data_IF_381628298449
#
_entry.id   IF_381628298449
#
_cell.length_a   1.000
_cell.length_b   1.000
_cell.length_c   1.000
_cell.angle_alpha   90.00
_cell.angle_beta   90.00
_cell.angle_gamma   90.00
#
_symmetry.space_group_name_H-M   'P 1'
#
loop_
_entity.id
_entity.type
_entity.pdbx_description
1 polymer ?
#
# COMPACT_ATOMS: atom_id res chain seq x y z
N UNK A 1 35.23 -6.62 -24.79
CA UNK A 1 34.82 -5.62 -25.95
C UNK A 1 33.44 -4.76 -25.73
N UNK A 2 33.44 -3.67 -24.95
CA UNK A 2 32.12 -3.02 -25.19
C UNK A 2 32.80 -1.16 -25.42
N UNK A 3 32.13 -0.63 -26.48
CA UNK A 3 32.46 0.58 -27.09
C UNK A 3 32.15 1.43 -26.41
N UNK A 4 33.37 2.53 -25.41
CA UNK A 4 32.65 3.59 -24.75
C UNK A 4 31.90 4.70 -25.83
N UNK A 5 31.02 5.28 -25.66
CA UNK A 5 30.05 6.89 -26.28
C UNK A 5 29.74 7.65 -25.63
N UNK A 6 30.80 8.69 -25.30
CA UNK A 6 31.12 9.87 -24.81
C UNK A 6 29.93 10.93 -25.22
N UNK A 7 29.05 11.52 -24.01
CA UNK A 7 28.45 12.77 -24.79
C UNK A 7 29.37 14.19 -24.44
N UNK A 8 29.64 14.71 -25.45
CA UNK A 8 30.39 15.93 -25.54
C UNK A 8 30.21 16.85 -24.48
N UNK A 9 30.53 17.49 -23.80
CA UNK A 9 30.75 19.18 -22.91
C UNK A 9 30.80 19.95 -23.92
N UNK A 10 30.06 20.74 -23.96
CA UNK A 10 30.09 22.71 -24.98
C UNK A 10 30.05 23.31 -23.47
N UNK A 11 30.85 24.70 -23.89
CA UNK A 11 30.88 25.18 -23.19
C UNK A 11 30.38 26.72 -23.46
N UNK A 12 29.73 27.32 -22.94
CA UNK A 12 29.84 29.07 -22.78
C UNK A 12 27.91 29.42 -23.25
N UNK A 13 27.62 30.53 -22.54
CA UNK A 13 27.20 31.60 -22.79
C UNK A 13 27.22 32.32 -21.35
N UNK A 14 27.90 33.43 -21.87
CA UNK A 14 27.88 34.31 -20.62
C UNK A 14 26.64 34.98 -20.19
N UNK A 15 26.39 35.20 -19.02
CA UNK A 15 25.00 36.28 -18.39
C UNK A 15 26.01 37.47 -17.72
N UNK A 16 25.60 38.00 -18.56
CA UNK A 16 26.10 39.52 -17.72
C UNK A 16 24.98 40.05 -16.87
N UNK A 17 25.95 40.10 -15.89
CA UNK A 17 24.65 40.76 -14.11
C UNK A 17 24.22 42.09 -14.82
N UNK A 18 23.21 42.64 -15.23
CA UNK A 18 22.59 44.20 -14.84
C UNK A 18 21.88 43.81 -13.72
N UNK A 19 22.60 44.81 -12.85
CA UNK A 19 21.92 44.93 -11.78
C UNK A 19 20.77 46.17 -11.92
N UNK A 20 19.68 45.73 -11.68
CA UNK A 20 18.12 46.82 -11.31
C UNK A 20 17.73 46.46 -10.20
N UNK A 21 17.75 47.71 -9.61
CA UNK A 21 17.56 47.96 -8.01
C UNK A 21 16.15 48.43 -8.38
N UNK A 22 14.87 47.75 -7.96
CA UNK A 22 13.65 47.87 -7.52
C UNK A 22 13.52 48.35 -6.29
N UNK A 23 12.81 49.61 -6.05
CA UNK A 23 12.56 49.94 -4.95
C UNK A 23 10.73 49.74 -4.80
N UNK A 24 10.27 48.98 -4.45
CA UNK A 24 9.00 48.43 -4.22
C UNK A 24 8.58 49.02 -2.50
N UNK A 25 7.47 50.26 -2.27
CA UNK A 25 6.48 50.19 -1.95
C UNK A 25 5.61 48.94 -0.61
N UNK A 26 6.28 49.17 0.38
CA UNK A 26 4.87 48.61 1.19
C UNK A 26 3.78 49.03 1.65
N UNK A 27 2.96 48.36 1.17
CA UNK A 27 2.33 47.59 2.45
C UNK A 27 1.14 46.22 1.61
N UNK A 28 1.30 45.74 0.82
CA UNK A 28 0.23 45.01 -0.11
C UNK A 28 0.89 44.05 -0.95
N UNK A 29 2.15 43.61 -1.05
CA UNK A 29 3.39 42.96 -1.55
C UNK A 29 3.09 41.37 -1.06
N UNK A 30 3.31 41.30 0.34
CA UNK A 30 3.51 40.38 0.95
C UNK A 30 2.38 39.46 1.16
N UNK A 31 1.27 39.09 1.26
CA UNK A 31 0.47 37.91 0.97
C UNK A 31 0.45 37.48 -0.49
N UNK A 32 0.62 38.36 -1.41
CA UNK A 32 0.71 38.01 -2.70
C UNK A 32 1.80 37.02 -2.88
N UNK A 33 3.01 37.42 -2.75
CA UNK A 33 4.44 36.54 -2.39
C UNK A 33 4.43 35.05 -1.82
N UNK A 34 3.46 34.68 -0.58
CA UNK A 34 3.30 33.42 -0.02
C UNK A 34 2.46 32.84 -0.64
N UNK A 35 0.87 33.59 -0.95
CA UNK A 35 0.06 32.83 -1.83
C UNK A 35 0.93 32.21 -3.45
N UNK A 36 1.28 32.95 -4.01
CA UNK A 36 2.48 32.47 -5.03
C UNK A 36 3.41 31.36 -5.12
N UNK A 37 4.01 31.63 -3.86
CA UNK A 37 5.12 30.10 -3.39
C UNK A 37 4.21 29.05 -3.16
N UNK A 38 3.27 29.24 -2.31
CA UNK A 38 2.25 28.25 -2.14
C UNK A 38 1.53 27.28 -3.63
N UNK A 39 1.59 28.36 -4.67
CA UNK A 39 1.14 27.55 -5.88
C UNK A 39 2.23 27.13 -6.53
N UNK A 40 3.59 27.65 -6.26
CA UNK A 40 4.71 26.72 -6.79
C UNK A 40 5.49 25.51 -6.18
N UNK A 41 4.67 25.53 -4.69
CA UNK A 41 4.91 24.12 -4.15
C UNK A 41 3.96 23.22 -4.17
N UNK A 42 2.23 23.72 -4.85
CA UNK A 42 1.65 22.65 -5.25
C UNK A 42 1.87 22.15 -6.49
N UNK A 43 2.62 23.08 -7.41
CA UNK A 43 3.13 22.38 -8.84
C UNK A 43 4.05 21.72 -8.90
N UNK A 44 4.71 21.52 -7.49
CA UNK A 44 6.19 20.83 -8.01
C UNK A 44 7.31 21.78 -8.19
N UNK A 45 7.14 23.50 -8.35
CA UNK A 45 8.05 23.84 -8.62
C UNK A 45 8.58 25.03 -7.39
N UNK A 46 9.30 23.66 -6.41
CA UNK A 46 9.85 24.04 -5.33
C UNK A 46 11.03 24.53 -5.30
N UNK A 47 11.45 24.53 -6.81
CA UNK A 47 12.90 25.65 -6.78
C UNK A 47 12.55 27.08 -6.79
N UNK A 48 11.94 27.27 -7.90
CA UNK A 48 11.13 28.46 -7.80
C UNK A 48 10.44 29.40 -6.57
N UNK A 49 9.80 28.33 -5.94
CA UNK A 49 9.26 28.97 -4.06
C UNK A 49 10.56 29.04 -3.61
N UNK A 50 11.91 28.99 -3.51
CA UNK A 50 12.57 28.88 -2.94
C UNK A 50 13.37 30.49 -3.06
N UNK A 51 13.66 30.64 -4.33
CA UNK A 51 14.04 32.16 -4.99
C UNK A 51 12.98 33.29 -4.75
N UNK A 52 11.86 32.75 -4.14
CA UNK A 52 10.87 34.03 -3.53
C UNK A 52 10.97 33.89 -1.84
N UNK A 53 10.72 32.68 -1.42
CA UNK A 53 10.60 32.91 -0.09
C UNK A 53 12.04 33.06 0.30
N UNK A 54 13.07 33.21 0.16
CA UNK A 54 14.81 32.80 0.81
C UNK A 54 14.62 35.03 1.30
N UNK A 55 14.30 35.93 -0.11
CA UNK A 55 14.60 37.17 0.24
C UNK A 55 13.51 37.56 0.76
N UNK A 56 12.17 36.89 0.97
CA UNK A 56 11.38 37.30 1.61
C UNK A 56 11.10 37.36 3.58
N UNK A 57 11.86 36.08 3.59
CA UNK A 57 12.44 35.78 5.21
C UNK A 57 13.82 37.04 5.62
N UNK A 58 14.39 37.31 4.51
CA UNK A 58 15.46 38.36 4.89
C UNK A 58 14.93 39.43 5.51
N UNK A 59 13.76 39.81 4.89
CA UNK A 59 12.86 41.10 5.13
C UNK A 59 11.85 40.66 6.15
N UNK A 60 10.98 39.69 6.39
CA UNK A 60 9.97 39.75 7.35
C UNK A 60 10.39 38.29 7.85
N UNK A 61 11.41 38.07 8.64
CA UNK A 61 11.93 36.94 9.67
C UNK A 61 11.12 36.47 10.72
N UNK A 62 10.13 37.03 10.89
CA UNK A 62 9.04 36.97 12.21
C UNK A 62 7.88 36.19 11.53
N UNK A 63 7.42 35.65 9.95
CA UNK A 63 6.50 35.29 9.79
C UNK A 63 6.67 33.73 9.68
N UNK A 64 6.12 33.09 10.49
CA UNK A 64 5.48 31.75 10.74
C UNK A 64 5.75 31.05 9.26
N UNK A 65 4.22 31.59 8.52
CA UNK A 65 4.04 30.79 7.14
C UNK A 65 4.93 31.28 5.95
N UNK A 66 6.14 31.95 6.09
CA UNK A 66 7.24 32.01 5.13
C UNK A 66 7.81 30.86 5.49
N UNK A 67 8.26 31.01 6.75
CA UNK A 67 8.94 29.61 7.19
C UNK A 67 8.31 27.76 7.17
N UNK A 68 7.01 27.67 7.20
CA UNK A 68 5.79 26.76 6.68
C UNK A 68 6.16 26.76 4.86
N UNK A 69 6.28 27.37 4.19
CA UNK A 69 5.87 26.98 2.94
C UNK A 69 7.67 27.03 3.09
N UNK A 70 8.76 27.78 3.16
CA UNK A 70 9.94 26.70 2.81
C UNK A 70 10.39 26.10 3.52
N UNK A 71 10.06 25.33 4.17
CA UNK A 71 10.23 24.25 4.92
C UNK A 71 9.52 23.09 4.20
N UNK A 72 7.76 23.19 3.59
CA UNK A 72 8.06 22.72 2.59
C UNK A 72 8.43 22.22 1.51
N UNK A 73 8.62 23.33 0.62
CA UNK A 73 9.82 23.57 -0.24
C UNK A 73 11.23 22.66 -0.24
N UNK A 74 11.69 22.92 0.82
CA UNK A 74 13.55 21.85 1.01
C UNK A 74 13.03 21.05 1.28
N UNK A 75 11.41 20.16 1.81
CA UNK A 75 11.03 18.68 1.85
C UNK A 75 10.73 18.33 0.71
N UNK A 76 10.27 18.93 -0.65
CA UNK A 76 9.96 18.60 -1.69
C UNK A 76 11.24 18.58 -2.74
N UNK A 77 12.33 18.93 -2.23
CA UNK A 77 13.32 19.19 -3.11
C UNK A 77 14.69 18.05 -2.21
N UNK A 78 14.14 16.90 -1.38
CA UNK A 78 14.83 16.12 -0.67
C UNK A 78 16.05 17.04 0.61
N UNK A 79 15.65 17.96 0.57
CA UNK A 79 16.25 18.57 1.75
C UNK A 79 15.70 19.10 3.08
N UNK A 80 16.00 17.53 3.63
CA UNK A 80 15.09 17.66 5.41
C UNK A 80 16.12 17.93 6.18
N UNK A 81 16.97 18.24 6.40
CA UNK A 81 17.82 19.28 7.29
C UNK A 81 17.41 21.07 7.38
N UNK A 82 17.51 21.36 6.39
CA UNK A 82 17.03 22.23 5.46
C UNK A 82 15.35 23.12 6.25
N UNK A 83 14.87 21.72 5.90
CA UNK A 83 13.06 21.23 6.21
C UNK A 83 12.88 21.39 7.55
N UNK A 84 13.67 20.71 8.49
CA UNK A 84 13.61 20.64 9.95
C UNK A 84 13.75 21.55 10.50
N UNK A 85 15.02 22.99 9.97
CA UNK A 85 15.47 24.21 10.65
C UNK A 85 14.33 25.02 10.84
N UNK A 86 13.63 25.30 9.15
CA UNK A 86 12.30 26.43 9.42
C UNK A 86 11.45 25.43 9.66
N UNK A 87 11.17 24.71 9.96
CA UNK A 87 9.60 24.42 10.79
C UNK A 87 9.65 24.20 12.07
N UNK A 88 10.91 23.73 12.88
CA UNK A 88 11.28 24.69 13.98
C UNK A 88 11.18 26.16 14.49
N UNK A 89 11.86 26.87 13.31
CA UNK A 89 11.67 28.74 13.29
C UNK A 89 9.81 29.00 13.44
N UNK A 90 9.20 28.23 12.24
CA UNK A 90 7.67 28.41 12.02
C UNK A 90 7.54 28.38 13.53
N UNK A 91 7.56 27.19 14.04
CA UNK A 91 6.58 26.61 15.57
C UNK A 91 7.37 27.79 16.57
N UNK A 92 8.60 27.97 16.34
CA UNK A 92 8.32 29.49 16.95
C UNK A 92 8.17 30.92 17.35
N UNK A 93 8.11 31.00 16.15
CA UNK A 93 7.48 32.74 15.28
C UNK A 93 5.97 32.30 15.31
N UNK A 94 5.20 31.44 15.50
CA UNK A 94 3.60 31.16 15.86
C UNK A 94 3.79 31.22 17.30
N UNK A 95 4.14 31.59 17.67
CA UNK A 95 4.17 32.07 19.43
C UNK A 95 3.04 32.89 19.54
N UNK A 96 1.93 32.68 20.05
CA UNK A 96 0.10 32.89 20.04
C UNK A 96 -0.54 32.81 19.41
N UNK A 97 0.13 32.14 18.29
CA UNK A 97 -1.21 31.72 16.70
C UNK A 97 -0.75 29.66 17.15
N UNK A 98 -1.78 29.64 17.71
CA UNK A 98 -1.74 28.10 17.99
C UNK A 98 -2.20 27.06 17.12
N UNK A 99 -3.07 27.45 15.68
CA UNK A 99 -3.20 25.72 14.37
C UNK A 99 -1.71 26.28 13.99
N UNK A 100 -1.32 27.73 13.40
CA UNK A 100 -0.25 27.76 12.72
C UNK A 100 1.34 27.09 13.86
N UNK A 101 1.19 26.92 15.00
CA UNK A 101 2.32 26.21 16.18
C UNK A 101 1.92 24.96 16.12
N UNK A 102 0.42 24.69 15.38
CA UNK A 102 0.52 23.07 15.70
C UNK A 102 0.75 22.81 14.26
N UNK A 103 0.21 23.24 13.11
CA UNK A 103 0.78 22.62 11.49
C UNK A 103 2.53 23.00 11.31
N UNK A 104 2.96 23.78 11.93
CA UNK A 104 4.32 23.90 11.82
C UNK A 104 5.29 22.34 12.52
N UNK A 105 4.36 21.85 13.72
CA UNK A 105 4.93 20.94 14.41
C UNK A 105 4.23 19.30 14.09
N UNK A 106 3.44 19.22 13.20
CA UNK A 106 2.65 18.37 12.37
C UNK A 106 3.74 17.98 11.30
N UNK A 107 4.53 19.22 10.28
CA UNK A 107 5.01 19.17 9.25
C UNK A 107 6.47 18.59 9.70
N UNK A 108 6.94 19.49 11.04
CA UNK A 108 8.14 18.99 11.95
C UNK A 108 8.42 17.27 11.70
N UNK A 109 6.91 16.74 12.32
CA UNK A 109 7.13 15.49 12.58
C UNK A 109 7.20 14.71 11.67
N UNK A 110 6.65 15.06 10.41
CA UNK A 110 6.68 14.47 9.29
C UNK A 110 7.91 14.03 8.43
N UNK A 111 8.35 15.40 8.78
CA UNK A 111 9.83 15.30 8.15
C UNK A 111 10.61 14.63 8.82
N UNK A 112 10.55 14.28 9.86
CA UNK A 112 11.30 13.48 11.27
C UNK A 112 11.10 12.04 10.63
N UNK A 113 9.57 11.59 10.59
CA UNK A 113 9.47 10.32 9.62
C UNK A 113 10.09 9.88 9.01
N UNK A 114 9.95 10.46 7.93
CA UNK A 114 10.31 10.85 6.51
C UNK A 114 11.94 10.35 6.27
N UNK A 115 13.06 10.96 7.36
CA UNK A 115 14.08 10.53 6.92
C UNK A 115 14.37 9.73 8.28
N UNK A 116 13.59 9.13 9.31
CA UNK A 116 14.01 7.97 10.00
C UNK A 116 13.69 8.12 11.65
N UNK A 117 14.35 9.20 11.95
CA UNK A 117 14.36 9.52 13.43
C UNK A 117 12.80 10.03 13.64
N UNK A 118 12.38 9.14 14.08
CA UNK A 118 10.95 8.09 15.04
C UNK A 118 10.95 9.00 16.91
N UNK A 119 11.94 9.41 17.19
CA UNK A 119 11.74 9.12 18.37
C UNK A 119 12.05 11.39 18.70
N UNK A 120 12.40 11.90 17.80
CA UNK A 120 12.41 13.01 17.38
C UNK A 120 10.90 13.42 17.01
N UNK A 121 10.37 12.62 16.17
CA UNK A 121 9.10 12.90 15.73
C UNK A 121 7.84 12.47 16.37
N UNK A 122 7.90 11.91 17.29
CA UNK A 122 7.08 11.33 18.22
C UNK A 122 7.12 12.68 19.62
N UNK A 123 8.45 12.72 20.19
CA UNK A 123 8.46 14.15 20.78
C UNK A 123 7.47 15.21 20.36
N UNK A 124 7.64 15.57 19.27
CA UNK A 124 6.96 16.50 18.58
C UNK A 124 5.54 16.52 18.67
N UNK A 125 4.82 15.08 17.95
CA UNK A 125 3.52 15.00 18.42
C UNK A 125 2.88 14.60 19.59
N UNK A 126 3.85 14.63 20.50
CA UNK A 126 3.31 14.52 22.06
C UNK A 126 3.29 15.97 22.48
N UNK A 127 4.01 17.10 21.70
CA UNK A 127 3.86 18.12 21.88
C UNK A 127 2.55 18.98 21.15
N UNK A 128 2.11 18.44 20.16
CA UNK A 128 0.51 19.01 19.26
C UNK A 128 -0.37 18.14 20.32
N UNK A 129 -0.22 16.55 20.66
CA UNK A 129 -1.18 16.12 21.07
C UNK A 129 -2.07 16.97 22.70
N UNK A 130 -0.87 17.08 23.42
CA UNK A 130 -0.74 17.64 24.88
C UNK A 130 -1.32 19.41 24.54
N UNK A 131 -1.51 19.78 23.21
CA UNK A 131 -2.40 21.28 22.73
C UNK A 131 -3.44 21.59 22.16
N UNK A 132 -3.90 20.49 21.90
CA UNK A 132 -5.45 20.10 21.31
C UNK A 132 -5.85 19.08 21.19
N UNK A 133 -7.35 19.43 21.45
CA UNK A 133 -8.92 18.74 21.69
C UNK A 133 -9.65 18.37 20.30
N UNK A 134 -9.00 18.93 19.20
CA UNK A 134 -9.34 18.62 17.92
C UNK A 134 -9.06 17.19 17.46
N UNK A 135 -10.31 16.90 16.93
CA UNK A 135 -10.38 14.94 16.58
C UNK A 135 -9.38 14.52 15.33
N UNK A 136 -9.61 15.89 14.38
CA UNK A 136 -8.97 15.62 13.18
C UNK A 136 -7.72 15.81 13.14
N UNK A 137 -7.07 16.64 14.48
CA UNK A 137 -5.56 16.71 14.31
C UNK A 137 -5.43 15.41 15.61
N UNK A 138 -6.12 15.04 15.95
CA UNK A 138 -5.76 13.66 16.75
C UNK A 138 -6.03 12.18 15.80
N UNK A 139 -6.86 12.36 15.24
CA UNK A 139 -6.24 11.14 13.80
C UNK A 139 -5.10 11.36 13.04
N UNK A 140 -4.85 12.71 12.64
CA UNK A 140 -3.83 12.48 12.27
C UNK A 140 -2.39 12.06 12.65
N UNK A 141 -2.32 12.67 14.39
CA UNK A 141 -1.43 11.76 14.90
C UNK A 141 -1.53 10.35 15.16
N UNK A 142 -3.08 9.81 15.42
CA UNK A 142 -3.16 8.71 15.51
C UNK A 142 -2.01 7.74 13.81
N UNK A 143 -2.42 8.21 12.79
CA UNK A 143 -1.80 7.91 11.71
C UNK A 143 -0.19 8.01 11.32
N UNK A 144 -0.13 9.31 12.19
CA UNK A 144 1.77 9.02 12.67
C UNK A 144 2.40 8.60 13.70
N UNK A 145 1.83 7.61 14.31
CA UNK A 145 2.41 7.18 15.71
C UNK A 145 2.16 5.51 15.19
N UNK A 146 1.47 5.54 14.31
CA UNK A 146 1.09 3.85 14.40
C UNK A 146 -0.20 2.87 13.48
N UNK A 147 -0.45 2.05 13.87
CA UNK A 147 -1.53 1.64 13.52
C UNK A 147 -3.09 2.12 14.17
N UNK A 148 -3.86 2.40 12.84
CA UNK A 148 -5.04 3.32 13.34
C UNK A 148 -5.99 2.13 14.02
N UNK A 149 -5.89 1.22 14.27
CA UNK A 149 -6.48 0.15 15.51
C UNK A 149 -6.16 -0.59 15.72
N UNK A 150 -6.30 -1.19 17.00
CA UNK A 150 -6.08 -2.22 17.36
C UNK A 150 -5.32 -3.65 17.06
N UNK A 151 -4.17 -3.75 16.95
CA UNK A 151 -3.45 -5.00 16.31
C UNK A 151 -3.29 -5.58 16.46
N UNK A 152 -2.48 -7.06 17.42
CA UNK A 152 -2.07 -8.32 17.32
C UNK A 152 -1.24 -9.10 16.54
N UNK A 153 -0.18 -9.56 16.37
CA UNK A 153 0.42 -10.37 15.61
C UNK A 153 0.23 -12.12 16.04
N UNK A 154 -0.07 -12.43 15.28
CA UNK A 154 -0.83 -14.17 15.09
C UNK A 154 0.26 -14.68 14.81
N UNK A 155 1.72 -14.86 13.84
CA UNK A 155 2.47 -15.80 13.91
C UNK A 155 3.90 -15.07 14.35
N UNK A 156 4.80 -15.71 14.86
CA UNK A 156 5.85 -15.64 15.82
C UNK A 156 7.24 -16.45 15.32
N UNK A 157 6.96 -16.90 14.48
CA UNK A 157 8.03 -18.01 13.97
C UNK A 157 9.04 -17.14 13.30
N UNK A 158 10.31 -17.90 13.49
CA UNK A 158 11.14 -17.18 12.59
C UNK A 158 11.59 -17.32 11.05
N UNK A 159 10.78 -17.67 10.55
CA UNK A 159 10.31 -17.78 8.77
C UNK A 159 8.85 -17.05 8.69
N UNK A 160 9.17 -17.01 7.23
CA UNK A 160 8.17 -15.34 6.47
C UNK A 160 6.93 -16.55 6.07
N UNK A 161 5.48 -15.69 6.79
CA UNK A 161 4.56 -16.09 6.15
C UNK A 161 3.66 -15.04 5.51
N UNK A 162 2.60 -15.40 4.88
CA UNK A 162 1.96 -14.87 3.52
C UNK A 162 0.45 -15.33 3.40
N UNK A 163 -0.29 -14.45 2.28
CA UNK A 163 -0.92 -14.37 1.59
C UNK A 163 -2.32 -15.04 2.52
N UNK A 164 -2.62 -14.38 3.93
CA UNK A 164 -3.41 -14.92 4.75
C UNK A 164 -5.01 -14.85 4.08
N UNK A 165 -5.80 -15.83 4.10
CA UNK A 165 -7.26 -16.00 3.54
C UNK A 165 -8.22 -16.41 4.57
N UNK A 166 -9.17 -15.80 5.26
CA UNK A 166 -9.99 -16.10 5.88
C UNK A 166 -11.08 -17.29 5.17
N UNK A 167 -11.33 -18.10 6.49
CA UNK A 167 -12.52 -19.02 5.51
C UNK A 167 -13.97 -18.69 5.69
N UNK A 168 -14.93 -19.12 4.89
CA UNK A 168 -15.84 -18.14 4.85
C UNK A 168 -16.93 -18.27 6.18
N UNK A 169 -17.01 -18.90 7.04
CA UNK A 169 -17.62 -18.74 8.36
C UNK A 169 -16.87 -18.04 8.94
N UNK A 170 -15.57 -17.52 8.99
CA UNK A 170 -14.91 -16.10 9.33
C UNK A 170 -13.62 -16.90 10.56
N UNK A 171 -14.17 -18.60 10.93
CA UNK A 171 -13.10 -19.08 12.84
C UNK A 171 -11.41 -19.33 12.25
N UNK A 172 -11.49 -19.23 10.60
CA UNK A 172 -9.70 -19.72 10.63
C UNK A 172 -9.43 -18.72 9.28
N UNK A 173 -8.01 -19.12 9.33
CA UNK A 173 -7.31 -18.28 8.43
C UNK A 173 -6.54 -19.19 7.97
N UNK A 174 -6.40 -19.44 6.81
CA UNK A 174 -5.45 -20.32 5.41
C UNK A 174 -4.32 -19.06 5.44
N UNK A 175 -3.26 -19.97 5.27
CA UNK A 175 -1.95 -19.04 4.87
C UNK A 175 -1.06 -19.72 4.42
N UNK A 176 0.25 -18.86 3.98
CA UNK A 176 1.59 -19.71 3.52
C UNK A 176 2.60 -19.24 4.07
N UNK A 177 3.13 -20.57 4.82
CA UNK A 177 4.38 -20.43 5.39
C UNK A 177 5.80 -21.10 5.50
N UNK A 178 7.09 -20.72 4.92
CA UNK A 178 8.24 -21.11 4.71
C UNK A 178 9.13 -21.58 5.61
N UNK A 179 8.56 -22.35 7.08
CA UNK A 179 8.58 -22.70 7.98
C UNK A 179 10.15 -23.74 7.54
N UNK A 180 9.42 -24.38 6.72
CA UNK A 180 10.47 -25.75 6.04
C UNK A 180 11.52 -24.73 4.80
N UNK A 181 11.82 -26.46 4.12
CA UNK A 181 12.83 -26.28 2.79
C UNK A 181 11.65 -25.75 1.99
N UNK A 182 10.52 -25.75 1.76
CA UNK A 182 9.59 -25.67 0.96
C UNK A 182 8.47 -24.08 1.92
N UNK A 183 7.49 -23.54 0.92
CA UNK A 183 6.38 -23.12 1.93
C UNK A 183 5.57 -24.28 1.33
N UNK A 184 4.53 -24.46 2.46
CA UNK A 184 3.52 -24.71 2.47
C UNK A 184 2.46 -24.09 3.51
N UNK A 185 0.68 -24.63 3.11
CA UNK A 185 -0.06 -23.57 3.55
C UNK A 185 -0.62 -24.42 5.03
N UNK A 186 -0.93 -23.84 5.96
CA UNK A 186 -1.59 -24.45 7.10
C UNK A 186 -2.59 -23.31 7.09
N UNK A 187 -3.54 -23.97 8.18
CA UNK A 187 -4.27 -23.33 9.02
C UNK A 187 -4.65 -22.92 10.36
N UNK A 188 -5.02 -21.87 10.76
CA UNK A 188 -4.62 -21.47 11.83
C UNK A 188 -6.30 -20.81 12.64
N UNK A 189 -6.43 -20.69 14.21
CA UNK A 189 -7.70 -19.86 14.40
C UNK A 189 -7.06 -18.52 14.35
N UNK A 190 -7.92 -17.38 14.72
CA UNK A 190 -8.20 -16.00 14.76
C UNK A 190 -6.79 -16.07 16.26
N UNK A 191 -6.81 -16.97 17.21
CA UNK A 191 -5.71 -16.77 18.40
C UNK A 191 -3.96 -16.93 17.94
N UNK A 192 -4.54 -17.49 16.48
CA UNK A 192 -2.83 -17.32 16.25
C UNK A 192 -2.50 -18.99 16.20
N UNK A 193 -3.20 -19.79 16.95
CA UNK A 193 -2.82 -21.12 16.81
C UNK A 193 -3.01 -22.02 15.99
N UNK A 194 -1.98 -22.55 15.28
CA UNK A 194 -1.77 -23.65 14.18
C UNK A 194 -2.36 -24.57 14.40
N UNK A 195 -3.62 -24.98 13.64
CA UNK A 195 -4.50 -26.01 13.75
C UNK A 195 -4.24 -27.33 12.66
N UNK A 196 -3.82 -27.28 11.68
CA UNK A 196 -3.61 -28.14 10.56
C UNK A 196 -2.23 -27.67 9.36
N UNK A 197 -1.48 -28.32 9.47
CA UNK A 197 -0.60 -28.05 7.97
C UNK A 197 -1.67 -28.78 6.62
N UNK A 198 -1.82 -27.98 5.93
CA UNK A 198 -2.59 -28.33 4.80
C UNK A 198 -2.14 -29.00 3.71
N UNK A 199 -0.85 -28.58 2.98
CA UNK A 199 -0.20 -29.19 1.94
C UNK A 199 1.32 -29.80 2.70
N UNK A 200 1.28 -30.88 1.41
CA UNK A 200 2.78 -31.46 1.74
C UNK A 200 3.63 -31.93 0.80
N UNK A 201 3.89 -30.52 -0.24
CA UNK A 201 4.74 -30.91 -1.48
C UNK A 201 6.12 -30.57 -0.88
N UNK A 202 6.78 -31.60 -1.50
CA UNK A 202 8.79 -31.54 -1.60
C UNK A 202 8.79 -30.78 -2.39
N UNK A 203 8.54 -30.77 -3.97
CA UNK A 203 9.35 -29.76 -5.03
C UNK A 203 8.77 -28.45 -5.40
N UNK A 204 7.12 -27.82 -4.59
CA UNK A 204 7.15 -26.88 -4.49
C UNK A 204 6.79 -25.88 -4.04
N UNK A 205 6.27 -24.77 -4.01
CA UNK A 205 6.06 -23.79 -2.62
C UNK A 205 4.91 -23.90 -3.20
N UNK A 206 4.25 -24.26 -1.90
CA UNK A 206 2.56 -23.85 -1.89
C UNK A 206 2.43 -22.35 -1.71
N UNK A 207 1.40 -21.51 -2.04
CA UNK A 207 0.88 -20.06 -1.29
C UNK A 207 -0.29 -19.43 -1.99
N UNK A 208 -0.38 -18.54 -1.73
CA UNK A 208 -2.01 -17.75 -2.00
C UNK A 208 -3.08 -18.46 -2.11
N UNK A 209 -3.21 -19.21 -0.76
CA UNK A 209 -4.30 -19.88 -0.47
C UNK A 209 -5.62 -18.85 0.03
N UNK A 210 -6.84 -19.65 -1.14
CA UNK A 210 -8.21 -18.86 -0.97
C UNK A 210 -9.31 -20.29 -0.67
N UNK A 211 -9.85 -19.72 0.20
CA UNK A 211 -11.21 -20.68 0.41
C UNK A 211 -12.42 -20.75 -0.96
N UNK A 212 -12.62 -21.68 -1.21
CA UNK A 212 -14.14 -21.94 -2.44
C UNK A 212 -15.41 -21.53 -1.18
N UNK A 213 -16.48 -21.47 -1.73
CA UNK A 213 -17.56 -21.62 -1.50
C UNK A 213 -17.77 -22.63 -0.07
N UNK A 214 -17.15 -23.52 -0.21
CA UNK A 214 -17.00 -24.48 0.79
C UNK A 214 -15.89 -24.25 2.09
N UNK A 215 -16.12 -23.89 3.17
CA UNK A 215 -14.89 -24.41 4.23
C UNK A 215 -13.68 -25.55 3.85
N UNK A 216 -13.98 -26.32 3.68
CA UNK A 216 -13.64 -27.87 2.74
C UNK A 216 -12.51 -28.23 2.23
N UNK A 217 -12.67 -26.74 1.13
CA UNK A 217 -11.77 -26.49 -0.05
C UNK A 217 -10.97 -25.45 0.07
N UNK A 218 -10.08 -25.59 -0.28
CA UNK A 218 -9.04 -24.67 -0.81
C UNK A 218 -8.27 -24.87 -1.98
N UNK A 219 -8.41 -23.17 -3.03
CA UNK A 219 -7.97 -23.56 -4.42
C UNK A 219 -6.21 -22.58 -4.14
N UNK A 220 -5.46 -23.02 -4.54
CA UNK A 220 -3.98 -21.91 -3.91
C UNK A 220 -3.07 -22.23 -5.18
N UNK A 221 -1.93 -20.99 -5.29
CA UNK A 221 -0.87 -21.28 -6.12
C UNK A 221 0.39 -22.14 -5.63
N UNK A 222 0.69 -23.15 -6.83
CA UNK A 222 1.77 -23.77 -6.59
C UNK A 222 3.01 -23.72 -7.54
N UNK A 223 4.16 -23.52 -6.94
CA UNK A 223 5.48 -23.07 -8.23
C UNK A 223 6.60 -23.91 -7.85
N UNK A 224 7.73 -24.42 -8.87
CA UNK A 224 8.44 -25.15 -9.08
C UNK A 224 9.89 -24.60 -7.64
N UNK A 225 10.11 -25.10 -7.21
CA UNK A 225 11.32 -25.16 -6.02
C UNK A 225 12.28 -25.07 -6.52
N UNK A 226 12.75 -23.77 -7.72
CA UNK A 226 13.66 -23.13 -7.89
C UNK A 226 14.36 -22.05 -7.44
N UNK A 227 13.87 -21.45 -6.53
CA UNK A 227 14.72 -20.29 -5.98
C UNK A 227 14.31 -20.36 -4.29
N UNK A 228 15.24 -20.11 -3.56
CA UNK A 228 15.10 -19.57 -2.45
C UNK A 228 14.34 -18.28 -2.09
N UNK A 229 14.64 -17.56 -3.28
CA UNK A 229 14.01 -16.30 -3.36
C UNK A 229 11.94 -16.39 -3.56
N UNK A 230 11.65 -15.98 -2.14
CA UNK A 230 10.38 -15.29 -2.34
C UNK A 230 10.32 -14.36 -2.92
N UNK A 231 9.90 -14.21 -4.43
CA UNK A 231 9.17 -12.93 -4.92
C UNK A 231 8.11 -12.56 -4.35
N UNK A 232 7.74 -11.98 -3.28
CA UNK A 232 6.85 -11.28 -3.10
C UNK A 232 6.12 -10.67 -4.01
N UNK A 233 5.39 -10.80 -4.85
CA UNK A 233 4.97 -10.20 -6.14
C UNK A 233 3.70 -8.76 -5.68
N UNK A 234 3.96 -8.09 -4.37
CA UNK A 234 3.42 -6.55 -4.50
C UNK A 234 3.24 -6.11 -5.85
N UNK A 235 4.21 -6.39 -7.45
CA UNK A 235 4.22 -5.89 -8.29
C UNK A 235 4.40 -6.99 -9.38
N UNK A 236 3.94 -7.54 -10.18
CA UNK A 236 3.75 -8.13 -11.28
C UNK A 236 4.10 -7.57 -12.87
N UNK A 237 5.03 -8.10 -13.43
CA UNK A 237 5.11 -7.63 -14.81
C UNK A 237 5.34 -8.80 -15.99
N UNK A 238 4.59 -8.35 -16.70
CA UNK A 238 4.11 -9.34 -17.82
C UNK A 238 5.48 -9.88 -18.97
N UNK A 239 6.39 -8.91 -18.34
CA UNK A 239 8.22 -9.56 -18.83
C UNK A 239 8.64 -10.33 -18.53
N UNK A 240 8.15 -10.80 -17.21
CA UNK A 240 8.64 -12.36 -17.00
C UNK A 240 7.95 -13.64 -17.10
N UNK A 241 8.54 -14.81 -17.91
CA UNK A 241 7.58 -15.99 -17.87
C UNK A 241 7.21 -16.81 -16.00
N UNK A 242 5.88 -16.63 -16.63
CA UNK A 242 5.45 -17.14 -15.19
C UNK A 242 5.68 -18.94 -15.20
N UNK A 243 5.58 -19.91 -14.13
CA UNK A 243 6.22 -21.11 -13.96
C UNK A 243 5.02 -21.14 -12.43
N UNK A 244 3.93 -20.68 -12.73
CA UNK A 244 3.02 -20.82 -11.37
C UNK A 244 1.92 -21.69 -11.88
N UNK A 245 1.32 -22.52 -11.53
CA UNK A 245 0.14 -23.74 -11.56
C UNK A 245 -1.17 -23.34 -10.45
N UNK A 246 -2.14 -23.79 -10.42
CA UNK A 246 -2.95 -23.77 -9.01
C UNK A 246 -3.84 -25.21 -9.02
N UNK A 247 -3.80 -25.21 -8.00
CA UNK A 247 -4.61 -26.65 -7.14
C UNK A 247 -5.57 -26.15 -6.48
N UNK A 248 -6.68 -27.16 -6.21
CA UNK A 248 -7.74 -27.44 -5.18
C UNK A 248 -7.24 -28.63 -4.49
N UNK A 249 -7.20 -28.41 -3.18
CA UNK A 249 -7.34 -29.36 -2.20
C UNK A 249 -8.61 -29.52 -0.90
N UNK A 250 -8.86 -30.78 -0.92
CA UNK A 250 -9.76 -30.78 0.54
C UNK A 250 -8.89 -30.64 1.89
N UNK A 251 -9.32 -30.15 2.70
CA UNK A 251 -8.59 -29.96 3.95
C UNK A 251 -8.12 -30.80 4.90
N UNK A 252 -9.75 -31.65 5.09
CA UNK A 252 -9.40 -32.67 6.23
C UNK A 252 -9.33 -34.30 5.36
N UNK A 253 -9.24 -34.37 3.78
CA UNK A 253 -8.80 -35.48 3.20
C UNK A 253 -7.87 -35.81 2.77
N UNK A 254 -6.91 -34.39 2.41
CA UNK A 254 -5.84 -34.32 1.72
C UNK A 254 -5.77 -34.67 -0.19
N UNK A 255 -6.82 -34.56 -0.37
CA UNK A 255 -7.08 -35.08 -1.67
C UNK A 255 -7.01 -33.71 -2.47
N UNK A 256 -6.16 -33.91 -3.18
CA UNK A 256 -5.72 -32.37 -4.22
C UNK A 256 -5.63 -32.66 -5.76
N UNK A 257 -6.53 -31.91 -6.63
CA UNK A 257 -6.13 -31.97 -8.05
C UNK A 257 -5.56 -30.82 -8.69
N UNK A 258 -5.31 -30.85 -9.87
CA UNK A 258 -4.61 -30.32 -10.78
C UNK A 258 -5.91 -29.09 -11.22
N UNK A 259 -6.12 -27.72 -11.37
CA UNK A 259 -6.82 -26.85 -12.07
C UNK A 259 -6.34 -26.56 -13.15
N UNK A 260 -4.63 -25.64 -12.92
CA UNK A 260 -4.22 -24.83 -14.21
C UNK A 260 -2.26 -25.47 -13.85
N UNK A 261 -2.40 -26.57 -14.59
CA UNK A 261 -0.72 -26.72 -14.65
C UNK A 261 0.33 -25.81 -14.61
N UNK A 262 1.16 -26.33 -14.21
CA UNK A 262 2.18 -25.00 -13.89
C UNK A 262 2.91 -24.37 -15.11
N UNK A 263 2.79 -25.24 -16.73
CA UNK A 263 3.36 -25.03 -17.42
C UNK A 263 2.11 -23.83 -18.22
N UNK A 264 1.12 -23.25 -17.90
CA UNK A 264 0.41 -22.35 -18.17
C UNK A 264 0.51 -20.88 -17.58
N UNK A 265 1.31 -20.73 -16.30
CA UNK A 265 1.72 -19.51 -15.65
C UNK A 265 0.49 -18.84 -15.48
N UNK A 266 0.11 -19.03 -14.33
CA UNK A 266 -0.74 -18.47 -13.68
C UNK A 266 -0.67 -17.96 -12.14
N UNK A 267 -0.91 -16.75 -11.78
CA UNK A 267 -0.80 -16.66 -10.17
C UNK A 267 -1.94 -15.07 -9.43
N UNK A 268 -1.76 -15.19 -8.28
CA UNK A 268 -2.42 -14.49 -7.78
C UNK A 268 -4.31 -14.17 -7.92
N UNK A 269 -4.40 -15.81 -7.54
CA UNK A 269 -5.82 -16.08 -7.50
C UNK A 269 -6.47 -15.42 -6.66
N UNK A 270 -8.08 -14.97 -6.79
CA UNK A 270 -9.02 -14.39 -6.14
C UNK A 270 -10.14 -14.89 -5.83
N UNK A 271 -10.80 -15.64 -4.95
CA UNK A 271 -11.92 -16.46 -5.35
C UNK A 271 -13.49 -15.40 -4.47
N UNK A 272 -14.61 -16.12 -5.27
CA UNK A 272 -15.87 -15.45 -4.76
C UNK A 272 -17.09 -16.59 -5.23
N UNK A 273 -17.54 -17.03 -4.00
CA UNK A 273 -18.09 -18.82 -4.12
C UNK A 273 -17.16 -19.58 -5.18
N UNK A 274 -17.66 -20.33 -6.05
CA UNK A 274 -16.51 -21.29 -6.68
C UNK A 274 -16.10 -20.70 -7.87
N UNK A 275 -15.70 -19.06 -8.10
CA UNK A 275 -15.37 -18.48 -9.20
C UNK A 275 -13.57 -18.17 -9.05
N UNK A 276 -13.39 -18.15 -9.89
CA UNK A 276 -11.96 -17.49 -9.39
C UNK A 276 -11.28 -16.87 -10.57
N UNK A 277 -11.04 -15.62 -10.10
CA UNK A 277 -10.09 -14.60 -11.21
C UNK A 277 -8.59 -14.71 -10.90
N UNK A 278 -7.77 -14.63 -11.68
CA UNK A 278 -6.52 -14.43 -11.50
C UNK A 278 -5.78 -14.18 -12.67
N UNK A 279 -4.19 -13.86 -12.56
CA UNK A 279 -3.65 -13.33 -13.83
C UNK A 279 -2.52 -13.92 -13.92
N UNK A 280 -2.24 -14.08 -15.39
CA UNK A 280 -1.49 -14.59 -16.24
C UNK A 280 -0.63 -14.14 -17.60
N UNK A 281 0.30 -14.33 -17.91
CA UNK A 281 1.22 -13.80 -19.38
C UNK A 281 1.61 -14.14 -20.45
N UNK A 282 0.61 -14.98 -20.41
CA UNK A 282 0.34 -16.02 -22.03
C UNK A 282 0.64 -15.52 -23.16
N UNK A 283 -0.02 -13.79 -23.75
CA UNK A 283 0.11 -13.68 -24.42
C UNK A 283 1.39 -12.30 -24.57
N UNK A 284 1.81 -12.53 -23.61
CA UNK A 284 3.32 -11.12 -23.65
C UNK A 284 3.16 -10.01 -22.84
N UNK A 285 1.77 -10.03 -21.69
CA UNK A 285 1.40 -8.76 -20.97
C UNK A 285 0.60 -9.40 -19.82
N UNK A 286 0.66 -8.82 -18.73
CA UNK A 286 0.19 -9.51 -17.75
C UNK A 286 -1.58 -8.90 -17.98
N UNK A 287 -2.35 -10.00 -17.65
CA UNK A 287 -3.95 -10.10 -17.69
C UNK A 287 -4.57 -11.10 -16.85
N UNK A 288 -6.06 -11.02 -16.87
CA UNK A 288 -7.01 -11.13 -15.64
C UNK A 288 -7.89 -12.46 -16.59
N UNK A 289 -7.70 -13.49 -16.02
CA UNK A 289 -8.58 -14.82 -16.48
C UNK A 289 -9.60 -14.74 -15.51
N UNK A 290 -10.80 -16.01 -16.03
CA UNK A 290 -11.83 -15.81 -15.23
C UNK A 290 -11.87 -17.41 -15.48
N UNK A 291 -12.25 -18.48 -14.11
CA UNK A 291 -12.37 -19.95 -14.19
C UNK A 291 -13.87 -19.93 -13.44
N UNK A 292 -14.60 -20.46 -13.88
CA UNK A 292 -15.83 -21.43 -13.50
C UNK A 292 -15.71 -22.38 -12.92
N UNK A 293 -15.90 -22.75 -11.72
CA UNK A 293 -15.92 -23.72 -11.04
C UNK A 293 -17.22 -24.31 -10.61
N UNK A 294 -18.18 -23.65 -10.80
CA UNK A 294 -19.85 -23.97 -10.42
C UNK A 294 -20.11 -25.59 -10.70
N UNK A 295 -19.24 -26.46 -10.76
CA UNK A 295 -19.28 -28.05 -11.33
C UNK A 295 -20.02 -28.54 -9.78
N UNK A 296 -20.79 -29.36 -10.32
CA UNK A 296 -22.00 -29.97 -9.24
C UNK A 296 -20.44 -30.70 -8.49
N UNK A 297 -19.14 -31.17 -8.97
CA UNK A 297 -18.70 -32.49 -7.30
C UNK A 297 -16.72 -31.78 -8.10
N UNK A 298 -16.23 -31.40 -7.03
CA UNK A 298 -14.68 -30.75 -6.79
C UNK A 298 -14.32 -31.74 -6.97
N UNK A 299 -14.63 -32.80 -5.70
CA UNK A 299 -13.93 -34.09 -5.77
C UNK A 299 -13.38 -34.81 -7.13
N UNK A 300 -14.10 -34.74 -8.35
CA UNK A 300 -13.60 -35.31 -9.70
C UNK A 300 -13.37 -34.28 -10.88
N UNK A 301 -13.11 -33.34 -10.32
CA UNK A 301 -12.40 -32.12 -11.37
C UNK A 301 -11.34 -32.62 -12.46
N UNK A 302 -11.34 -32.56 -13.99
CA UNK A 302 -10.04 -32.82 -14.39
C UNK A 302 -10.00 -31.62 -15.41
N UNK A 303 -8.70 -30.85 -15.09
CA UNK A 303 -8.16 -30.29 -15.54
C UNK A 303 -8.42 -29.93 -16.75
N UNK A 304 -8.65 -30.71 -17.90
CA UNK A 304 -9.31 -30.78 -19.23
C UNK A 304 -10.47 -30.18 -19.47
N UNK A 305 -11.03 -30.24 -18.80
CA UNK A 305 -12.61 -29.71 -18.57
C UNK A 305 -12.27 -28.38 -18.29
N UNK A 306 -11.28 -27.54 -17.95
CA UNK A 306 -11.48 -26.25 -17.02
C UNK A 306 -11.11 -25.56 -18.72
N UNK A 307 -11.72 -24.07 -18.93
CA UNK A 307 -11.60 -23.19 -19.81
C UNK A 307 -11.85 -21.85 -19.59
N UNK A 308 -10.44 -21.33 -19.07
CA UNK A 308 -10.23 -19.92 -18.52
C UNK A 308 -10.80 -19.04 -19.46
N UNK A 309 -11.39 -17.67 -19.53
CA UNK A 309 -11.96 -16.87 -19.86
C UNK A 309 -11.18 -15.92 -19.95
N UNK A 310 -10.34 -15.07 -20.66
CA UNK A 310 -9.69 -14.17 -20.57
C UNK A 310 -10.87 -13.09 -20.51
N UNK A 311 -10.83 -11.75 -19.39
CA UNK A 311 -11.30 -10.49 -19.43
C UNK A 311 -10.73 -9.36 -19.34
N UNK A 312 -9.79 -8.97 -19.38
CA UNK A 312 -8.88 -7.72 -20.03
C UNK A 312 -8.29 -8.07 -21.22
N UNK A 313 -8.19 -6.63 -21.85
CA UNK A 313 -7.36 -6.89 -23.83
C UNK A 313 -6.81 -5.27 -23.87
N UNK A 314 -6.07 -5.54 -22.85
CA UNK A 314 -4.90 -3.98 -23.03
C UNK A 314 -3.71 -4.83 -23.46
N UNK A 315 -2.58 -3.54 -23.74
CA UNK A 315 -1.23 -3.39 -23.99
C UNK A 315 -0.53 -3.32 -22.98
N UNK A 316 -1.24 -3.08 -21.80
CA UNK A 316 -0.63 -2.83 -20.03
C UNK A 316 -0.79 -4.16 -19.10
N UNK A 317 0.08 -4.34 -18.33
CA UNK A 317 0.11 -5.26 -16.83
C UNK A 317 -1.35 -5.54 -16.20
N UNK A 318 -2.15 -5.95 -16.25
CA UNK A 318 -3.31 -6.15 -15.02
C UNK A 318 -2.91 -7.17 -13.98
N UNK A 319 -3.35 -6.65 -12.73
CA UNK A 319 -2.88 -7.69 -11.89
C UNK A 319 -3.44 -7.32 -10.30
N UNK A 320 -3.62 -8.76 -9.63
CA UNK A 320 -3.85 -8.09 -8.22
C UNK A 320 -5.33 -7.94 -8.34
N UNK A 321 -6.18 -9.41 -9.28
CA UNK A 321 -7.72 -8.77 -8.77
C UNK A 321 -8.20 -9.26 -7.93
N UNK A 322 -9.60 -8.67 -7.02
CA UNK A 322 -10.59 -9.04 -6.37
C UNK A 322 -11.94 -8.47 -6.54
N UNK A 323 -12.58 -9.26 -6.35
CA UNK A 323 -14.13 -9.59 -6.07
C UNK A 323 -14.96 -8.67 -5.13
N UNK A 324 -15.62 -7.81 -6.05
CA UNK A 324 -16.71 -7.32 -4.87
C UNK A 324 -17.37 -8.61 -4.23
N UNK A 325 -18.26 -8.30 -3.21
CA UNK A 325 -19.26 -9.44 -2.34
C UNK A 325 -20.21 -10.19 -3.46
N UNK A 326 -21.15 -9.58 -4.37
CA UNK A 326 -21.41 -9.77 -5.21
C UNK A 326 -20.82 -11.10 -6.31
N UNK A 327 -19.60 -10.69 -6.58
CA UNK A 327 -18.54 -11.39 -7.67
C UNK A 327 -19.11 -11.03 -8.98
N UNK A 328 -19.81 -9.78 -9.20
CA UNK A 328 -20.50 -9.45 -10.31
C UNK A 328 -19.43 -8.18 -10.88
N UNK A 329 -18.78 -7.30 -9.66
CA UNK A 329 -17.78 -6.59 -10.12
C UNK A 329 -15.95 -7.33 -9.65
N UNK A 330 -15.49 -6.55 -10.28
CA UNK A 330 -13.92 -6.61 -9.73
C UNK A 330 -12.88 -5.61 -9.31
N UNK A 331 -12.41 -5.60 -8.68
CA UNK A 331 -11.21 -4.28 -8.46
C UNK A 331 -9.83 -4.95 -9.05
N UNK A 332 -8.81 -4.20 -9.66
CA UNK A 332 -7.60 -4.41 -10.06
C UNK A 332 -6.43 -3.42 -10.57
N UNK A 333 -5.38 -4.08 -9.98
CA UNK A 333 -4.17 -2.70 -10.53
C UNK A 333 -3.86 -2.66 -11.98
N UNK A 334 -3.68 -1.94 -12.75
CA UNK A 334 -2.71 -1.79 -13.85
C UNK A 334 -2.24 -0.49 -13.95
N UNK A 335 -1.02 -0.73 -14.64
CA UNK A 335 -0.11 0.40 -15.36
C UNK A 335 -0.68 1.09 -16.44
N UNK A 336 -1.43 1.34 -17.04
CA UNK A 336 -1.83 1.82 -18.16
C UNK A 336 -1.86 3.51 -17.75
N UNK A 337 -1.59 4.13 -16.64
CA UNK A 337 -1.35 5.40 -16.49
C UNK A 337 0.67 5.72 -16.52
N UNK A 338 1.24 4.99 -17.47
CA UNK A 338 2.57 4.81 -17.83
C UNK A 338 3.37 5.00 -16.48
N UNK A 339 3.32 5.96 -15.63
CA UNK A 339 4.07 6.42 -14.25
C UNK A 339 3.64 5.55 -13.21
N UNK A 340 2.63 4.95 -12.84
CA UNK A 340 2.04 4.52 -11.73
C UNK A 340 1.13 3.39 -11.90
N UNK A 341 1.20 2.14 -10.71
CA UNK A 341 0.26 1.64 -10.41
C UNK A 341 -1.27 2.30 -10.05
N UNK A 342 -2.46 1.97 -10.79
CA UNK A 342 -3.52 2.37 -10.25
C UNK A 342 -4.51 1.68 -9.87
N UNK A 343 -5.66 1.61 -9.38
CA UNK A 343 -7.06 0.92 -9.05
C UNK A 343 -8.13 1.26 -9.91
N UNK A 344 -8.33 0.16 -10.64
CA UNK A 344 -9.89 0.06 -11.59
C UNK A 344 -10.38 -0.75 -11.34
N UNK A 345 -11.62 -0.82 -11.81
CA UNK A 345 -12.82 -1.70 -11.63
C UNK A 345 -13.71 -1.80 -12.87
N UNK A 346 -14.13 -2.84 -12.98
CA UNK A 346 -14.83 -3.30 -14.02
C UNK A 346 -16.18 -5.02 -13.49
N UNK A 347 -17.32 -4.76 -14.59
CA UNK A 347 -17.86 -6.00 -14.46
C UNK A 347 -16.75 -6.78 -14.77
N UNK A 348 -17.76 -8.55 -14.40
CA UNK A 348 -17.01 -9.58 -14.69
C UNK A 348 -17.07 -10.03 -15.87
N UNK A 349 -17.49 -9.22 -16.64
CA UNK A 349 -17.67 -9.59 -17.76
C UNK A 349 -16.81 -8.70 -18.53
N UNK A 350 -15.87 -7.95 -18.33
CA UNK A 350 -14.88 -6.88 -18.76
C UNK A 350 -15.69 -5.96 -19.56
N UNK A 351 -16.80 -5.76 -18.77
CA UNK A 351 -16.98 -4.03 -19.41
C UNK A 351 -17.12 -3.14 -18.08
N UNK A 352 -17.95 -1.86 -18.66
CA UNK A 352 -17.87 -0.98 -17.37
C UNK A 352 -16.69 -0.23 -16.74
N UNK A 353 -15.79 -0.41 -17.48
CA UNK A 353 -14.46 0.05 -16.31
C UNK A 353 -13.98 1.63 -16.46
N UNK A 354 -13.51 1.32 -15.11
CA UNK A 354 -13.40 2.90 -14.74
C UNK A 354 -12.10 3.09 -13.70
N UNK A 355 -11.50 4.38 -13.80
CA UNK A 355 -10.23 4.49 -13.05
C UNK A 355 -11.32 5.03 -11.68
N UNK A 356 -10.57 4.20 -10.76
CA UNK A 356 -11.21 4.51 -9.06
C UNK A 356 -11.35 5.20 -8.41
N UNK A 357 -9.74 5.86 -8.42
CA UNK A 357 -9.37 6.99 -7.57
C UNK A 357 -8.03 7.27 -8.33
N UNK A 358 -7.82 8.34 -9.10
CA UNK A 358 -6.61 8.64 -10.00
C UNK A 358 -6.07 9.47 -9.00
N UNK A 359 -4.45 9.09 -8.37
CA UNK A 359 -3.74 9.91 -7.53
C UNK A 359 -2.54 9.78 -8.48
N UNK A 360 -1.46 10.18 -7.98
CA UNK A 360 0.01 9.61 -8.62
C UNK A 360 0.81 8.67 -7.46
N UNK A 361 0.28 7.79 -6.94
CA UNK A 361 0.81 6.87 -6.06
C UNK A 361 0.68 5.81 -6.47
N UNK A 362 1.52 4.82 -6.18
CA UNK A 362 1.25 3.24 -6.50
C UNK A 362 -0.19 2.65 -5.71
N UNK A 363 -0.46 1.84 -6.39
CA UNK A 363 -1.44 0.52 -5.62
C UNK A 363 -1.52 -0.31 -5.78
N UNK A 364 -1.64 -1.03 -4.75
CA UNK A 364 -1.37 -2.79 -4.92
C UNK A 364 -2.11 -3.35 -4.37
N UNK A 365 -2.36 -4.99 -4.48
CA UNK A 365 -3.49 -5.62 -3.41
C UNK A 365 -4.48 -5.09 -2.96
N UNK A 366 -5.27 -4.57 -3.87
CA UNK A 366 -6.59 -4.08 -3.23
C UNK A 366 -7.64 -5.74 -2.24
N UNK A 367 -8.62 -5.16 -1.56
CA UNK A 367 -8.73 -6.26 -1.13
C UNK A 367 -10.52 -5.23 -0.81
N UNK A 368 -11.70 -5.91 -1.20
CA UNK A 368 -12.82 -5.34 -0.87
C UNK A 368 -13.68 -6.04 0.19
N UNK A 369 -14.22 -4.93 1.29
CA UNK A 369 -15.01 -5.40 2.61
C UNK A 369 -16.10 -6.34 1.77
N UNK A 370 -16.72 -7.20 3.18
CA UNK A 370 -17.50 -8.11 3.01
C UNK A 370 -18.91 -7.34 2.64
N UNK A 371 -19.12 -5.79 2.79
CA UNK A 371 -20.37 -5.02 2.95
C UNK A 371 -20.21 -4.31 1.45
N UNK A 372 -18.97 -4.49 0.73
CA UNK A 372 -18.83 -4.22 -0.45
C UNK A 372 -18.29 -2.49 -0.26
N UNK A 373 -18.68 -1.84 1.30
CA UNK A 373 -18.34 -0.57 0.95
C UNK A 373 -16.51 -0.31 1.64
N UNK A 374 -15.87 -0.64 1.67
CA UNK A 374 -14.48 -0.09 1.39
C UNK A 374 -13.67 -1.11 0.85
N UNK A 375 -12.34 -0.71 0.40
CA UNK A 375 -11.47 -1.33 -0.22
C UNK A 375 -10.33 -0.91 0.71
N UNK A 376 -9.53 -1.78 1.16
CA UNK A 376 -8.22 -2.07 1.97
C UNK A 376 -6.76 -2.25 0.64
N UNK A 377 -6.27 -1.25 0.38
CA UNK A 377 -5.11 -1.27 -0.60
C UNK A 377 -4.06 -1.27 -0.05
N UNK A 378 -2.91 -1.03 -0.87
CA UNK A 378 -1.74 -0.93 -0.61
C UNK A 378 -1.06 0.07 -0.83
N UNK A 379 -0.28 1.09 -0.49
CA UNK A 379 0.51 2.29 -1.35
C UNK A 379 1.89 2.35 -0.36
N UNK A 380 3.24 2.91 -1.42
CA UNK A 380 4.10 3.57 -0.87
C UNK A 380 4.36 4.75 -1.36
N UNK A 381 3.49 5.97 -0.29
CA UNK A 381 3.44 7.65 -0.15
C UNK A 381 4.63 8.08 0.55
N UNK A 382 4.83 7.03 1.32
CA UNK A 382 5.92 7.78 2.69
C UNK A 382 6.98 7.11 2.55
N UNK A 383 7.77 6.70 1.76
CA UNK A 383 8.64 5.54 2.17
C UNK A 383 8.43 4.17 1.97
N UNK A 384 7.43 4.02 3.28
CA UNK A 384 7.11 2.45 3.69
C UNK A 384 5.95 1.91 2.88
N UNK A 385 5.57 0.72 2.62
CA UNK A 385 4.73 0.28 2.26
C UNK A 385 3.05 0.07 3.08
N UNK A 386 2.60 0.94 2.71
CA UNK A 386 1.31 0.70 3.88
C UNK A 386 0.00 0.27 3.57
N UNK A 387 -1.04 -0.21 4.48
CA UNK A 387 -2.51 -0.16 3.65
C UNK A 387 -3.15 0.89 4.58
N UNK A 388 -4.14 1.44 3.22
CA UNK A 388 -5.38 2.01 3.19
C UNK A 388 -6.21 1.49 3.07
N UNK A 389 -7.13 2.29 3.13
CA UNK A 389 -8.46 2.31 3.54
C UNK A 389 -9.02 3.76 2.48
N UNK A 390 -10.06 3.13 1.45
CA UNK A 390 -11.25 4.21 0.49
C UNK A 390 -12.47 3.60 0.71
N UNK A 391 -13.30 4.45 0.79
CA UNK A 391 -14.71 3.96 0.63
C UNK A 391 -15.02 3.70 -0.99
N UNK A 392 -15.97 2.81 -0.82
CA UNK A 392 -16.04 2.21 -2.44
C UNK A 392 -16.95 2.98 -3.78
N UNK A 393 -17.10 4.72 -2.85
CA UNK A 393 -17.04 5.39 -4.45
C UNK A 393 -15.87 6.09 -4.30
N UNK A 394 -14.53 5.51 -3.76
CA UNK A 394 -13.14 6.60 -4.05
C UNK A 394 -12.94 7.56 -2.88
N UNK A 395 -13.98 7.69 -2.39
CA UNK A 395 -13.79 9.31 -1.20
C UNK A 395 -13.09 8.68 0.19
N UNK A 396 -12.65 9.57 1.05
CA UNK A 396 -12.40 9.33 2.07
C UNK A 396 -10.91 7.89 2.19
N UNK A 397 -10.24 8.35 1.20
CA UNK A 397 -8.67 7.33 1.62
C UNK A 397 -8.27 8.03 2.99
N UNK A 398 -7.71 7.06 3.64
CA UNK A 398 -6.68 7.40 5.05
C UNK A 398 -6.01 6.15 5.35
N UNK A 399 -4.81 5.82 5.81
CA UNK A 399 -3.68 5.49 6.24
C UNK A 399 -4.33 4.83 7.40
N UNK A 400 -4.07 3.35 7.34
CA UNK A 400 -4.81 2.35 8.90
C UNK A 400 -3.91 2.04 9.26
N UNK A 401 -2.12 1.64 8.67
CA UNK A 401 -1.10 0.95 9.50
C UNK A 401 0.30 2.33 9.45
N UNK A 402 0.99 2.41 10.03
CA UNK A 402 2.34 3.02 10.32
C UNK A 402 3.47 2.65 11.28
N UNK A 403 3.60 1.36 10.72
CA UNK A 403 4.55 0.78 12.00
C UNK A 403 5.93 0.91 11.18
N UNK A 404 7.07 0.31 11.99
CA UNK A 404 8.35 -0.13 11.45
C UNK A 404 7.73 -1.08 9.92
N UNK A 405 8.65 -0.71 9.42
CA UNK A 405 8.41 -1.96 8.20
C UNK A 405 7.19 -2.15 7.43
N UNK A 406 7.26 -2.93 6.05
CA UNK A 406 6.34 -3.09 5.17
C UNK A 406 4.91 -3.55 5.96
N UNK A 407 3.52 -3.35 5.15
CA UNK A 407 2.56 -3.53 5.74
C UNK A 407 1.97 -4.14 3.93
N UNK A 408 1.53 -5.36 4.17
CA UNK A 408 0.99 -5.80 2.92
C UNK A 408 0.06 -6.66 2.72
N UNK A 409 -0.70 -7.01 1.44
CA UNK A 409 -1.83 -8.11 1.74
C UNK A 409 -2.63 -8.03 2.31
N UNK A 410 -3.46 -6.73 2.48
CA UNK A 410 -4.80 -7.07 3.73
C UNK A 410 -5.85 -7.74 3.13
N UNK A 411 -6.75 -8.46 3.99
CA UNK A 411 -7.65 -9.35 3.57
C UNK A 411 -8.85 -9.18 4.95
N UNK A 412 -10.10 -8.54 4.42
CA UNK A 412 -11.35 -8.61 5.24
C UNK A 412 -11.50 -9.64 5.76
N UNK A 413 -11.94 -9.93 6.92
CA UNK A 413 -12.82 -11.07 7.29
C UNK A 413 -14.20 -10.82 7.31
N UNK A 414 -15.17 -12.09 6.49
CA UNK A 414 -16.49 -12.49 6.10
C UNK A 414 -17.57 -11.28 6.77
N UNK A 415 -16.62 -11.15 8.14
CA UNK A 415 -17.92 -10.66 9.05
C UNK A 415 -17.79 -9.02 9.08
N UNK A 416 -15.98 -8.55 8.10
CA UNK A 416 -15.97 -7.08 8.46
C UNK A 416 -15.37 -6.79 9.50
N UNK A 417 -15.15 -7.26 10.63
CA UNK A 417 -14.41 -6.69 12.06
C UNK A 417 -13.32 -6.68 12.34
N UNK A 418 -12.34 -7.55 11.28
CA UNK A 418 -11.17 -7.94 11.20
C UNK A 418 -10.09 -8.05 9.94
N UNK A 419 -9.40 -6.92 10.36
CA UNK A 419 -8.66 -7.31 8.86
C UNK A 419 -6.88 -8.00 8.90
N UNK A 420 -6.93 -9.09 8.63
CA UNK A 420 -5.22 -9.66 8.83
C UNK A 420 -4.96 -9.06 7.38
N UNK A 421 -3.14 -9.49 7.95
CA UNK A 421 -2.67 -8.49 6.60
C UNK A 421 -0.74 -8.70 7.32
N UNK A 422 0.13 -8.81 6.47
CA UNK A 422 1.37 -9.31 6.53
C UNK A 422 2.18 -8.19 6.62
N UNK A 423 2.77 -8.16 7.59
CA UNK A 423 3.83 -7.20 8.19
C UNK A 423 5.16 -7.40 8.24
N UNK A 424 6.26 -7.34 7.88
CA UNK A 424 8.10 -7.53 8.29
C UNK A 424 8.41 -6.70 9.46
N UNK A 425 7.19 -5.55 10.51
CA UNK A 425 7.89 -5.02 11.56
C UNK A 425 7.96 -5.89 12.71
N UNK A 426 8.82 -7.15 12.96
CA UNK A 426 9.51 -7.92 13.28
C UNK A 426 10.53 -9.04 12.78
N UNK A 427 11.35 -8.39 11.96
CA UNK A 427 12.31 -8.70 10.63
C UNK A 427 12.33 -9.54 9.88
N UNK A 428 10.86 -10.42 10.44
CA UNK A 428 10.53 -11.49 9.49
C UNK A 428 8.95 -11.14 8.50
N UNK A 429 8.43 -11.45 7.54
CA UNK A 429 7.04 -11.42 7.69
C UNK A 429 6.02 -11.96 8.00
N UNK A 430 5.39 -11.48 9.16
CA UNK A 430 4.22 -11.99 9.86
C UNK A 430 2.52 -11.58 9.70
N UNK A 431 2.07 -12.81 9.95
CA UNK A 431 0.68 -12.27 9.80
C UNK A 431 0.37 -11.51 10.98
N UNK A 432 -0.43 -10.12 10.75
CA UNK A 432 -1.31 -9.76 12.33
C UNK A 432 -3.09 -9.31 11.47
N UNK A 433 -3.46 -9.11 13.09
CA UNK A 433 -4.95 -9.26 12.65
C UNK A 433 -5.35 -8.06 13.24
N UNK A 434 -5.71 -6.90 12.97
CA UNK A 434 -6.77 -5.87 13.04
C UNK A 434 -7.90 -6.00 13.83
N UNK A 435 -8.19 -5.21 14.94
CA UNK A 435 -9.74 -4.85 14.56
C UNK A 435 -10.66 -4.01 14.63
N UNK A 436 -11.48 -3.90 13.89
CA UNK A 436 -11.89 -2.52 12.78
C UNK A 436 -12.92 -1.88 13.99
N UNK A 437 -13.24 -2.50 15.07
CA UNK A 437 -13.97 -2.23 16.04
C UNK A 437 -14.06 -1.07 16.97
N UNK A 438 -12.17 -1.73 17.16
CA UNK A 438 -11.54 -1.33 18.13
C UNK A 438 -10.32 -0.01 17.35
N UNK A 439 -11.04 0.78 17.49
CA UNK A 439 -9.86 2.64 16.87
C UNK A 439 -9.18 2.77 18.09
N UNK A 440 -8.03 2.99 17.92
CA UNK A 440 -6.90 3.73 18.07
C UNK A 440 -7.47 5.05 19.18
N UNK A 441 -7.95 5.04 20.51
CA UNK A 441 -8.40 6.34 21.29
C UNK A 441 -7.01 7.36 21.76
N UNK A 442 -7.79 8.22 22.13
CA UNK A 442 -7.02 9.10 22.82
C UNK A 442 -6.01 8.50 24.07
N UNK A 443 -6.51 7.79 24.89
CA UNK A 443 -6.10 7.20 25.61
C UNK A 443 -5.00 6.22 25.02
N UNK A 444 -4.91 5.29 24.33
CA UNK A 444 -4.08 4.73 23.94
C UNK A 444 -2.77 5.56 23.30
N UNK A 445 -3.00 6.99 22.63
CA UNK A 445 -2.29 7.31 22.49
C UNK A 445 -0.80 7.62 23.20
N UNK A 446 -1.64 7.62 24.22
CA UNK A 446 -0.47 8.70 25.78
C UNK A 446 0.54 7.35 25.92
N UNK A 447 -0.03 6.22 25.52
CA UNK A 447 1.42 4.87 25.58
C UNK A 447 2.01 4.89 24.25
N UNK A 448 1.48 5.61 23.27
CA UNK A 448 2.43 5.27 22.33
C UNK A 448 3.95 6.73 21.97
N UNK A 449 2.92 7.60 22.61
CA UNK A 449 3.96 9.10 22.66
C UNK A 449 4.66 8.80 23.81
N UNK A 450 4.79 7.72 24.80
CA UNK A 450 5.56 7.56 26.11
C UNK A 450 6.77 8.27 26.05
#
# INVERSE_FOLDING_TARGET
MYKNSDLRIHQSKNYTIYYLIFIFIALGCNSNTLKHSENLISSGKSFEALELLIPYIEKSNHDPNAYILLGKAYKQLGQYNEAVQQFQKAAIHATGKPMLRIEARLELARTFLIYGDRDSAFKVLKLVFLSTTDQEIIQEIIGLVGDSFHTRQLTHNNSDNYSPSFSPDGNNIAFASFKGDNSEIYLMDLNGRIMRRVTYSTDFNDSSPNFLKSTDYLFYSSEPKSSREVKILIQSSGSTPIYTGFNITHIYNRHTLCVIPVSFGARVPQTSSNRVVYETNTDGNLELYLINLEIKNLSKLDHNDIKPTRITYTEYDEGSPAFFPNGEKIIFVSNRNESVNQLYTMTIDGKNEKHFNPNPYDCYNPSVSPDGKNIAFVSARDADWEIYIIDANGKNERRITNGIGRSIQPTFSPDGKYLAFVSDRTDTFQIYLMDLNQPITRKDIVALLR
#
